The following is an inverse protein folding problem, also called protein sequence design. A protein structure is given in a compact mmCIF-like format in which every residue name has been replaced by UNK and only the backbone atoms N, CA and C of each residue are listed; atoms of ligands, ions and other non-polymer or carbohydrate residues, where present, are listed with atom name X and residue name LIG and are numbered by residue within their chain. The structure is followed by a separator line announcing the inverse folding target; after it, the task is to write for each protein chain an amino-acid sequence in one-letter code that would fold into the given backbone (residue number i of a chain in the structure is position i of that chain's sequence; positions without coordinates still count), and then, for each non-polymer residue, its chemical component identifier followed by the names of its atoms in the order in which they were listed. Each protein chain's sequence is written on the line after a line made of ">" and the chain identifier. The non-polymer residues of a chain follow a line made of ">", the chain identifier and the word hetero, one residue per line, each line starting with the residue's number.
data_IF_003079595463
#
_entry.id   IF_003079595463
#
_cell.length_a   1.000
_cell.length_b   1.000
_cell.length_c   1.000
_cell.angle_alpha   90.00
_cell.angle_beta   90.00
_cell.angle_gamma   90.00
#
_symmetry.space_group_name_H-M   'P 1'
#
loop_
_entity.id
_entity.type
_entity.pdbx_description
1 polymer ?
#
# COMPACT_ATOMS: atom_id res chain seq x y z
N UNK A 1 12.87 1.73 -27.06
CA UNK A 1 12.65 1.13 -25.94
C UNK A 1 12.74 2.07 -25.23
N UNK A 2 11.64 3.02 -24.10
CA UNK A 2 12.16 3.74 -22.96
C UNK A 2 11.98 3.00 -21.92
N UNK A 3 13.74 2.02 -21.84
CA UNK A 3 13.53 1.54 -20.02
C UNK A 3 13.58 2.60 -18.92
N UNK A 4 12.47 3.05 -18.22
CA UNK A 4 12.43 3.85 -17.30
C UNK A 4 13.43 3.42 -16.08
N UNK A 5 14.30 4.01 -15.08
CA UNK A 5 14.78 3.24 -14.26
C UNK A 5 14.27 2.89 -13.51
N UNK A 6 13.06 3.38 -13.24
CA UNK A 6 11.72 3.50 -12.19
C UNK A 6 11.14 1.96 -11.78
N UNK A 7 11.28 1.39 -13.27
CA UNK A 7 9.51 0.60 -13.78
C UNK A 7 10.03 -0.85 -13.18
N UNK A 8 10.72 -1.31 -12.67
CA UNK A 8 11.37 -2.81 -12.23
C UNK A 8 10.54 -2.13 -10.47
N UNK A 9 11.11 -1.58 -10.08
CA UNK A 9 11.36 -0.93 -8.50
C UNK A 9 9.39 -0.37 -8.40
N UNK A 10 8.67 -0.01 -9.29
CA UNK A 10 7.04 0.30 -9.42
C UNK A 10 6.46 -1.06 -9.50
N UNK A 11 7.08 -1.73 -10.30
CA UNK A 11 6.37 -3.31 -10.26
C UNK A 11 6.48 -4.14 -9.53
N UNK A 12 7.56 -3.87 -8.41
CA UNK A 12 8.03 -5.38 -7.42
C UNK A 12 6.73 -4.45 -6.34
N UNK A 13 6.22 -5.76 -5.91
CA UNK A 13 4.94 -5.68 -5.01
C UNK A 13 5.60 -5.28 -3.30
N UNK A 14 5.11 -4.74 -2.46
CA UNK A 14 5.41 -4.24 -1.17
C UNK A 14 5.69 -5.72 -0.50
N UNK A 15 5.09 -6.56 -0.70
CA UNK A 15 4.70 -7.86 -0.13
C UNK A 15 6.09 -8.30 -0.02
N UNK A 16 7.23 -8.56 -1.10
CA UNK A 16 8.16 -8.97 -1.04
C UNK A 16 9.02 -8.76 0.43
N UNK A 17 9.06 -7.71 0.36
CA UNK A 17 9.76 -7.38 2.11
C UNK A 17 9.49 -7.72 2.62
N UNK A 18 8.26 -8.33 2.94
CA UNK A 18 7.24 -9.17 4.03
C UNK A 18 7.78 -10.31 4.15
N UNK A 19 7.76 -11.05 2.94
CA UNK A 19 8.15 -12.29 2.60
C UNK A 19 10.10 -12.35 3.18
N UNK A 20 10.53 -11.87 3.00
CA UNK A 20 11.67 -11.75 3.30
C UNK A 20 11.82 -11.18 4.92
N UNK A 21 11.40 -10.32 5.23
CA UNK A 21 11.24 -10.30 6.55
C UNK A 21 10.87 -11.74 7.71
N UNK A 22 9.84 -12.46 6.79
CA UNK A 22 9.42 -13.81 6.99
C UNK A 22 10.51 -15.05 7.22
N UNK A 23 10.92 -14.69 6.02
CA UNK A 23 11.89 -15.99 5.91
C UNK A 23 13.23 -15.68 6.81
N UNK A 24 13.65 -14.84 7.13
CA UNK A 24 15.37 -13.89 7.83
C UNK A 24 14.41 -14.72 9.05
N UNK A 25 13.54 -14.47 9.61
CA UNK A 25 12.94 -14.96 10.68
C UNK A 25 12.76 -16.50 11.33
N UNK A 26 12.58 -16.88 10.01
CA UNK A 26 12.65 -18.82 10.47
C UNK A 26 13.65 -19.46 10.96
N UNK A 27 14.48 -19.26 11.07
CA UNK A 27 15.55 -19.50 11.47
C UNK A 27 15.82 -19.65 13.21
N UNK A 28 14.72 -18.53 13.61
CA UNK A 28 14.93 -18.24 15.33
C UNK A 28 14.30 -18.93 15.88
N UNK A 29 12.95 -19.90 15.07
CA UNK A 29 12.10 -20.71 16.12
C UNK A 29 11.18 -19.99 16.25
N UNK A 30 10.27 -20.77 17.53
CA UNK A 30 8.97 -20.85 17.84
C UNK A 30 8.86 -20.80 19.42
N UNK A 31 9.60 -20.91 20.54
CA UNK A 31 9.83 -20.71 21.82
C UNK A 31 9.67 -19.71 22.00
N UNK A 32 9.22 -19.48 23.82
CA UNK A 32 8.89 -18.30 24.70
C UNK A 32 9.73 -17.19 24.37
N UNK A 33 11.00 -18.11 24.34
CA UNK A 33 12.36 -17.13 24.56
C UNK A 33 12.52 -16.37 23.51
N UNK A 34 11.91 -16.73 22.20
CA UNK A 34 11.99 -15.85 20.75
C UNK A 34 10.65 -15.17 20.46
N UNK A 35 9.90 -15.21 21.77
CA UNK A 35 8.72 -13.57 21.93
C UNK A 35 9.30 -12.33 21.55
N UNK A 36 10.07 -12.10 22.73
CA UNK A 36 10.15 -11.18 23.00
C UNK A 36 10.92 -10.33 21.30
N UNK A 37 11.79 -11.30 20.78
CA UNK A 37 12.28 -10.60 19.74
C UNK A 37 11.32 -9.90 18.64
N UNK A 38 9.65 -10.20 18.55
CA UNK A 38 9.24 -9.57 17.45
C UNK A 38 8.78 -8.02 18.16
N UNK A 39 9.19 -7.33 19.03
CA UNK A 39 9.17 -5.84 19.00
C UNK A 39 10.29 -5.53 18.97
N UNK A 40 11.63 -5.69 18.04
CA UNK A 40 12.72 -5.46 17.33
C UNK A 40 12.32 -5.54 15.92
N UNK A 41 12.15 -6.73 15.46
CA UNK A 41 11.71 -7.08 13.99
C UNK A 41 10.46 -6.61 13.33
N UNK A 42 9.60 -6.79 13.96
CA UNK A 42 8.44 -5.82 13.50
C UNK A 42 8.76 -4.31 13.16
N UNK A 43 8.22 -3.65 14.05
CA UNK A 43 9.32 -1.86 14.09
C UNK A 43 10.38 -1.62 12.65
N UNK A 44 10.97 -2.57 12.81
CA UNK A 44 12.27 -2.49 11.55
C UNK A 44 11.63 -2.74 10.35
N UNK A 45 10.85 -4.16 10.22
CA UNK A 45 9.78 -4.46 8.88
C UNK A 45 9.26 -3.10 8.36
N UNK A 46 7.88 -2.75 9.43
CA UNK A 46 7.24 -2.27 9.23
C UNK A 46 7.91 -0.79 8.81
N UNK A 47 9.12 -0.04 9.36
CA UNK A 47 9.84 0.93 8.80
C UNK A 47 10.45 0.86 7.52
N UNK A 48 11.08 -0.88 6.79
CA UNK A 48 11.13 -1.26 5.84
C UNK A 48 10.29 -0.37 4.71
N UNK A 49 8.84 -1.47 5.15
CA UNK A 49 7.98 -1.38 3.99
C UNK A 49 7.25 0.03 3.85
N UNK A 50 7.13 0.34 4.94
CA UNK A 50 6.78 2.13 4.81
C UNK A 50 7.37 3.17 3.87
N UNK A 51 8.88 3.24 4.05
CA UNK A 51 9.91 3.93 3.49
C UNK A 51 10.01 3.12 1.72
N UNK A 52 9.76 1.97 1.50
CA UNK A 52 9.65 1.63 0.29
C UNK A 52 8.15 1.76 -0.49
N UNK A 53 7.43 1.82 0.24
CA UNK A 53 5.89 2.35 -0.08
C UNK A 53 6.01 4.07 -0.93
N UNK A 54 6.80 4.85 0.49
CA UNK A 54 6.64 6.42 0.27
C UNK A 54 7.75 6.44 -1.06
N UNK A 55 8.82 6.04 -0.88
CA UNK A 55 10.03 5.86 -2.70
C UNK A 55 8.93 5.65 -3.53
N UNK A 56 8.54 4.02 -3.76
CA UNK A 56 6.81 3.67 -4.64
C UNK A 56 6.40 4.90 -5.15
N UNK A 57 5.67 5.34 -4.50
CA UNK A 57 5.02 6.50 -5.06
C UNK A 57 5.39 7.86 -5.60
N UNK A 58 6.13 8.26 -4.88
CA UNK A 58 7.24 9.25 -5.49
C UNK A 58 7.64 8.85 -7.03
N UNK A 59 8.79 7.83 -7.36
CA UNK A 59 8.46 7.42 -8.84
C UNK A 59 7.55 7.00 -9.47
N UNK A 60 6.30 6.79 -8.88
CA UNK A 60 4.98 6.63 -9.99
C UNK A 60 4.52 8.09 -10.24
N UNK A 61 5.07 8.97 -9.17
CA UNK A 61 4.97 10.57 -9.62
C UNK A 61 5.46 11.28 -10.90
N UNK A 62 7.14 10.69 -10.55
CA UNK A 62 7.83 11.01 -11.66
C UNK A 62 7.84 10.50 -12.63
N UNK A 63 6.86 9.01 -13.26
CA UNK A 63 6.89 8.95 -14.04
C UNK A 63 5.55 8.75 -14.98
N UNK A 64 4.54 9.50 -14.04
CA UNK A 64 3.44 10.41 -14.85
C UNK A 64 3.91 11.62 -15.52
N UNK A 65 4.96 12.34 -14.06
CA UNK A 65 5.28 14.23 -14.79
C UNK A 65 5.79 13.85 -16.20
N UNK A 66 7.17 12.56 -16.14
CA UNK A 66 7.87 12.66 -17.55
C UNK A 66 6.81 12.20 -19.22
N UNK A 67 5.63 12.14 -18.86
CA UNK A 67 4.62 11.85 -19.76
C UNK A 67 3.64 12.86 -19.53
N UNK A 68 3.54 14.36 -18.65
CA UNK A 68 2.34 15.26 -18.47
C UNK A 68 3.38 16.54 -17.83
N UNK A 69 3.43 17.45 -18.92
CA UNK A 69 4.17 19.07 -18.49
C UNK A 69 3.18 19.71 -17.72
N UNK A 70 2.07 19.31 -17.70
CA UNK A 70 1.29 19.55 -16.49
C UNK A 70 1.20 19.50 -14.90
N UNK A 71 1.23 17.97 -14.94
CA UNK A 71 1.10 17.58 -14.20
C UNK A 71 2.59 17.72 -13.15
N UNK A 72 3.82 17.75 -14.30
CA UNK A 72 4.83 17.77 -13.58
C UNK A 72 5.34 19.46 -12.97
N UNK A 73 4.47 20.42 -13.36
CA UNK A 73 4.15 22.00 -13.04
C UNK A 73 3.94 21.83 -12.09
N UNK A 74 2.28 21.07 -11.49
CA UNK A 74 1.54 21.12 -10.32
C UNK A 74 2.91 20.63 -9.72
N UNK A 75 3.01 19.38 -9.68
CA UNK A 75 4.08 18.43 -8.45
C UNK A 75 5.83 19.15 -8.42
N UNK A 76 5.96 20.34 -9.14
CA UNK A 76 7.15 20.70 -8.50
C UNK A 76 6.62 22.38 -8.35
N UNK A 77 5.68 23.17 -8.71
CA UNK A 77 5.08 23.69 -7.81
C UNK A 77 4.51 23.65 -6.14
N UNK A 78 4.51 22.16 -5.80
CA UNK A 78 4.07 21.42 -4.70
C UNK A 78 3.08 21.84 -4.13
N UNK A 79 1.66 22.26 -5.47
CA UNK A 79 0.48 22.72 -5.59
C UNK A 79 -0.19 21.76 -4.76
N UNK A 80 0.30 20.00 -5.32
CA UNK A 80 -0.79 18.77 -4.89
C UNK A 80 -0.24 18.75 -3.04
N UNK A 81 0.94 19.47 -2.45
CA UNK A 81 0.93 19.18 -0.88
C UNK A 81 1.60 17.74 -1.15
N UNK A 82 2.09 16.74 -1.74
CA UNK A 82 2.55 15.29 -1.60
C UNK A 82 3.30 14.99 -0.86
N UNK A 83 4.30 16.11 -0.29
CA UNK A 83 5.26 15.97 0.87
C UNK A 83 6.08 14.99 0.72
N UNK A 84 6.25 13.76 1.60
CA UNK A 84 6.92 12.64 1.56
C UNK A 84 5.97 11.78 1.50
N UNK A 85 4.90 11.66 0.92
CA UNK A 85 3.68 11.06 0.37
C UNK A 85 3.29 9.67 1.35
N UNK A 86 3.27 9.94 2.23
CA UNK A 86 3.23 9.59 3.22
C UNK A 86 1.88 9.14 4.60
N UNK A 87 1.30 11.02 4.10
CA UNK A 87 -0.13 10.84 4.32
C UNK A 87 -1.27 10.26 3.64
N UNK A 88 -2.55 9.64 4.27
CA UNK A 88 -3.20 9.31 3.42
C UNK A 88 -3.86 10.39 2.46
N UNK A 89 -4.35 11.51 2.35
CA UNK A 89 -4.34 12.09 1.60
C UNK A 89 -3.26 12.00 0.40
N UNK A 90 -2.61 12.29 0.44
CA UNK A 90 -1.41 12.47 -0.29
C UNK A 90 -1.66 10.91 -1.87
N UNK A 91 -1.39 9.56 -1.02
CA UNK A 91 -1.92 8.87 -1.19
C UNK A 91 -3.41 8.61 -2.12
N UNK A 92 -4.29 8.87 -1.50
CA UNK A 92 -5.41 9.03 -2.33
C UNK A 92 -5.14 9.81 -3.51
N UNK A 93 -5.10 10.85 -3.37
CA UNK A 93 -4.50 11.94 -4.57
C UNK A 93 -3.56 11.15 -5.86
N UNK A 94 -2.39 10.15 -5.59
CA UNK A 94 -1.73 10.15 -6.39
C UNK A 94 -2.92 8.55 -6.77
N UNK A 95 -3.66 7.68 -6.15
CA UNK A 95 -4.39 6.62 -6.55
C UNK A 95 -5.42 7.46 -7.58
N UNK A 96 -5.84 8.54 -7.15
CA UNK A 96 -7.17 8.92 -7.81
C UNK A 96 -6.61 9.61 -9.36
N UNK A 97 -5.28 10.45 -9.31
CA UNK A 97 -4.54 10.63 -10.81
C UNK A 97 -4.50 9.55 -11.52
N UNK A 98 -3.61 8.35 -10.84
CA UNK A 98 -3.40 7.28 -11.91
C UNK A 98 -4.68 6.65 -12.30
N UNK A 99 -5.80 6.69 -11.55
CA UNK A 99 -7.19 5.94 -11.88
C UNK A 99 -7.53 6.85 -13.05
N UNK A 100 -8.06 8.03 -12.96
CA UNK A 100 -8.05 8.68 -14.22
C UNK A 100 -7.12 8.95 -15.58
N UNK A 101 -6.23 9.00 -15.33
CA UNK A 101 -5.03 8.36 -16.50
C UNK A 101 -5.24 7.30 -17.21
N UNK A 102 -5.49 6.13 -16.37
CA UNK A 102 -6.47 4.82 -16.70
C UNK A 102 -7.14 4.63 -17.57
N UNK A 103 -8.29 5.73 -16.91
CA UNK A 103 -9.23 5.47 -17.54
C UNK A 103 -9.33 6.79 -19.05
N UNK A 104 -8.36 7.63 -18.66
CA UNK A 104 -8.47 8.15 -19.98
C UNK A 104 -7.76 7.53 -21.44
N UNK A 105 -7.22 6.20 -21.01
CA UNK A 105 -6.65 5.06 -21.87
C UNK A 105 -7.66 4.26 -22.30
N UNK A 106 -8.56 4.25 -21.91
CA UNK A 106 -9.53 3.06 -22.01
C UNK A 106 -10.10 2.14 -21.08
N UNK A 107 -8.91 2.06 -19.68
CA UNK A 107 -9.05 0.88 -19.06
C UNK A 107 -10.59 1.37 -18.23
N UNK A 108 -10.79 0.36 -17.51
CA UNK A 108 -11.96 0.15 -16.71
C UNK A 108 -11.32 -0.61 -15.21
N UNK A 109 -10.93 -0.09 -13.90
CA UNK A 109 -10.55 -0.69 -12.75
C UNK A 109 -11.58 -1.11 -11.88
N UNK A 110 -13.11 -0.77 -11.88
CA UNK A 110 -14.07 -0.80 -10.55
C UNK A 110 -14.41 -1.98 -10.75
N UNK A 111 -14.31 -2.90 -12.09
CA UNK A 111 -14.85 -4.01 -11.41
C UNK A 111 -13.64 -5.47 -10.86
N UNK A 112 -12.23 -4.66 -10.47
CA UNK A 112 -11.05 -4.90 -10.15
C UNK A 112 -10.53 -5.03 -8.54
N UNK A 113 -11.16 -3.92 -8.18
CA UNK A 113 -10.78 -3.37 -7.24
C UNK A 113 -11.20 -4.66 -6.18
N UNK A 114 -12.50 -5.15 -6.00
CA UNK A 114 -12.79 -6.45 -4.87
C UNK A 114 -12.40 -7.14 -4.86
N UNK A 115 -11.93 -7.78 -6.11
CA UNK A 115 -11.05 -8.95 -6.55
C UNK A 115 -9.69 -8.58 -5.84
N UNK A 116 -8.80 -7.99 -6.49
CA UNK A 116 -7.68 -7.06 -5.63
C UNK A 116 -7.51 -6.81 -4.27
N UNK A 117 -8.41 -6.89 -3.44
CA UNK A 117 -8.30 -6.54 -2.34
C UNK A 117 -8.12 -7.89 -1.77
N UNK A 118 -9.47 -8.78 -1.96
CA UNK A 118 -9.54 -10.43 -1.55
C UNK A 118 -8.08 -10.71 -1.85
N UNK A 119 -7.75 -10.80 -3.28
CA UNK A 119 -6.54 -11.59 -3.71
C UNK A 119 -5.13 -11.38 -2.23
N UNK A 120 -5.00 -9.57 -2.00
CA UNK A 120 -4.25 -8.99 -0.96
C UNK A 120 -4.04 -9.64 0.30
N UNK A 121 -5.43 -9.37 0.81
CA UNK A 121 -6.47 -10.16 1.78
C UNK A 121 -5.48 -11.55 2.44
N UNK A 122 -5.76 -12.75 1.19
CA UNK A 122 -5.64 -14.14 1.35
C UNK A 122 -4.30 -14.16 1.06
N UNK A 123 -3.39 -13.70 0.59
CA UNK A 123 -1.64 -13.30 0.53
C UNK A 123 -1.11 -13.12 1.61
N UNK A 124 -1.45 -11.80 2.32
CA UNK A 124 -1.14 -11.53 3.70
C UNK A 124 -1.38 -12.68 4.87
N UNK A 125 -2.49 -13.33 4.53
CA UNK A 125 -2.96 -14.16 5.72
C UNK A 125 -1.90 -15.70 5.55
N UNK A 126 -1.56 -16.03 3.90
CA UNK A 126 -0.82 -17.30 3.82
C UNK A 126 0.37 -16.56 4.08
N UNK A 127 1.33 -15.66 3.98
CA UNK A 127 2.39 -15.48 4.41
C UNK A 127 2.55 -15.37 5.95
N UNK A 128 1.77 -15.21 6.69
CA UNK A 128 1.84 -14.84 7.79
C UNK A 128 1.60 -16.31 8.56
N UNK A 129 0.53 -17.27 7.95
CA UNK A 129 0.14 -18.41 8.78
C UNK A 129 1.35 -19.79 8.99
N UNK A 130 2.40 -19.42 8.57
CA UNK A 130 3.11 -20.13 8.80
C UNK A 130 4.59 -19.93 9.06
N UNK A 131 4.44 -18.44 9.71
CA UNK A 131 5.39 -17.34 10.14
C UNK A 131 5.63 -17.44 11.95
N UNK A 132 7.05 -17.32 12.30
CA UNK A 132 6.78 -16.91 13.69
C UNK A 132 6.48 -15.84 14.16
N UNK A 133 6.17 -14.59 13.04
CA UNK A 133 5.18 -14.06 13.95
C UNK A 133 3.62 -14.53 13.93
N UNK A 134 3.35 -15.22 13.45
CA UNK A 134 1.71 -15.76 13.75
C UNK A 134 1.58 -16.93 15.14
N UNK A 135 3.07 -16.84 15.21
CA UNK A 135 3.41 -18.00 16.55
C UNK A 135 3.66 -16.73 17.98
N UNK A 136 4.70 -15.57 17.80
CA UNK A 136 4.80 -14.81 18.41
C UNK A 136 3.64 -14.28 19.37
N UNK A 137 2.75 -13.99 18.05
CA UNK A 137 1.33 -13.01 18.07
C UNK A 137 0.23 -13.74 18.07
N UNK A 138 0.48 -14.91 18.68
CA UNK A 138 -0.75 -15.88 18.36
C UNK A 138 -2.23 -14.60 18.38
N UNK A 139 -2.54 -14.30 19.32
CA UNK A 139 -3.76 -13.75 19.57
C UNK A 139 -4.33 -12.46 18.64
N UNK A 140 -3.35 -11.79 18.27
CA UNK A 140 -3.21 -10.67 17.79
C UNK A 140 -3.70 -11.11 16.23
N UNK A 141 -2.81 -12.21 15.50
CA UNK A 141 -3.35 -12.78 14.52
C UNK A 141 -4.32 -13.26 14.08
N UNK A 142 -5.22 -14.13 15.16
CA UNK A 142 -6.08 -14.68 15.05
C UNK A 142 -7.29 -13.45 15.03
N UNK A 143 -7.40 -12.59 15.82
CA UNK A 143 -8.14 -10.84 15.74
C UNK A 143 -8.19 -10.57 14.38
N UNK A 144 -6.87 -10.24 13.77
CA UNK A 144 -6.11 -9.88 12.16
C UNK A 144 -7.16 -11.10 11.87
N UNK A 145 -7.05 -12.30 11.73
CA UNK A 145 -8.07 -13.19 10.60
C UNK A 145 -9.17 -13.39 10.45
N UNK A 146 -9.80 -13.05 11.47
CA UNK A 146 -11.28 -12.85 12.07
C UNK A 146 -11.89 -11.57 11.54
N UNK A 147 -11.03 -10.33 12.23
CA UNK A 147 -11.65 -9.26 11.81
C UNK A 147 -11.49 -8.60 10.28
N UNK A 148 -10.75 -8.52 9.65
CA UNK A 148 -9.87 -7.83 8.24
C UNK A 148 -10.74 -7.96 7.33
N UNK A 149 -11.53 -9.22 7.25
CA UNK A 149 -12.73 -8.99 6.03
C UNK A 149 -14.18 -8.38 6.08
N UNK A 150 -14.24 -8.04 7.60
CA UNK A 150 -15.32 -7.02 7.84
C UNK A 150 -14.69 -5.67 7.88
N UNK A 151 -13.71 -5.21 8.59
CA UNK A 151 -12.59 -3.97 8.03
C UNK A 151 -12.33 -3.73 6.35
N UNK A 152 -12.79 -4.32 5.77
CA UNK A 152 -12.81 -4.02 4.38
C UNK A 152 -13.75 -4.28 3.20
N UNK A 153 -15.27 -3.99 3.84
CA UNK A 153 -16.28 -4.84 3.45
C UNK A 153 -16.70 -3.96 1.76
N UNK A 154 -17.40 -4.48 0.98
CA UNK A 154 -17.49 -3.52 -0.62
C UNK A 154 -18.06 -2.53 -0.24
N UNK A 155 -19.01 -2.21 0.84
CA UNK A 155 -19.86 -0.74 0.94
C UNK A 155 -18.70 0.53 1.23
N UNK A 156 -17.38 -0.12 2.00
CA UNK A 156 -16.34 1.03 2.22
C UNK A 156 -15.44 0.99 1.17
N UNK A 157 -15.25 0.69 0.42
CA UNK A 157 -14.30 -0.01 -0.77
C UNK A 157 -15.02 0.44 -2.06
N UNK A 158 -15.99 0.52 -2.30
CA UNK A 158 -16.55 1.21 -3.05
C UNK A 158 -17.50 2.65 -3.04
N UNK A 159 -17.42 3.45 -1.64
CA UNK A 159 -18.36 4.46 -1.25
C UNK A 159 -18.04 5.63 -2.41
N UNK A 160 -18.51 6.02 -3.35
CA UNK A 160 -18.21 7.04 -4.21
C UNK A 160 -17.85 8.38 -3.07
N UNK A 161 -16.88 9.34 -3.25
CA UNK A 161 -16.15 9.91 -2.40
C UNK A 161 -17.59 11.39 -2.28
N UNK A 162 -18.70 11.45 -1.10
CA UNK A 162 -19.10 12.61 -0.86
C UNK A 162 -18.49 13.35 -1.64
N UNK A 163 -19.38 14.27 -2.87
CA UNK A 163 -18.55 15.37 -3.16
C UNK A 163 -19.30 16.50 -2.33
N UNK A 164 -18.20 17.15 -1.17
CA UNK A 164 -18.40 18.28 -0.74
C UNK A 164 -18.54 19.66 -1.54
N UNK A 165 -19.78 19.48 -1.74
CA UNK A 165 -20.33 20.40 -1.98
C UNK A 165 -20.44 21.85 -1.05
N UNK A 166 -19.51 22.87 -1.49
CA UNK A 166 -19.65 23.89 -1.01
C UNK A 166 -20.88 24.47 -0.89
N UNK A 167 -21.44 25.24 0.34
CA UNK A 167 -22.67 25.72 0.43
C UNK A 167 -22.06 27.20 1.31
N UNK A 168 -21.43 27.85 1.00
CA UNK A 168 -21.54 29.43 1.42
C UNK A 168 -22.77 29.71 1.26
N UNK A 169 -23.27 29.86 2.84
CA UNK A 169 -24.56 30.62 3.51
C UNK A 169 -23.54 31.79 3.58
N UNK A 170 -23.87 33.14 3.57
CA UNK A 170 -24.15 34.46 4.01
C UNK A 170 -24.36 34.76 5.02
#
# INVERSE_FOLDING_TARGET
>A
MYHSIHTDFIQTPIKEILIEGVNVSRAIGNGIETQPLYTYIMPSLFLKMTGAQEQKLKCICWEIATHDYEYRRRLLENEDKLGECSKYSAKNKIYTDLVKRIKSLGGDLDNEKVNLINRVIEDIKDIFKYSNFSSWLQKDFQNFDKGIKNKFSEKQILAKDKKSGGGKTI
#
